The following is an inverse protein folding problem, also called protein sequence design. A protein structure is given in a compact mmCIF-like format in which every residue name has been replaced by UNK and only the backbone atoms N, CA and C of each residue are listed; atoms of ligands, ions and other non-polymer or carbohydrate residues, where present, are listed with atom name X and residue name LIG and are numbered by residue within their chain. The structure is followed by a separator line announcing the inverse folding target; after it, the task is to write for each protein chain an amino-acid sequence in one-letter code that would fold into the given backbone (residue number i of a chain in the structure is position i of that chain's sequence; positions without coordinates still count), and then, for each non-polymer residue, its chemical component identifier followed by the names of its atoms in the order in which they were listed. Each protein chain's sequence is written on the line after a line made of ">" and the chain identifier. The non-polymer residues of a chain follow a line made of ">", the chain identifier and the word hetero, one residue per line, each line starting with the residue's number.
data_IF_492055053038
#
_entry.id   IF_492055053038
#
_cell.length_a   1.000
_cell.length_b   1.000
_cell.length_c   1.000
_cell.angle_alpha   90.00
_cell.angle_beta   90.00
_cell.angle_gamma   90.00
#
_symmetry.space_group_name_H-M   'P 1'
#
loop_
_entity.id
_entity.type
_entity.pdbx_description
1 polymer ?
#
# COMPACT_ATOMS: atom_id res chain seq x y z
N UNK A 1 -19.45 -9.28 -14.24
CA UNK A 1 -18.02 -9.09 -13.53
C UNK A 1 -17.27 -8.06 -14.16
N UNK A 2 -16.74 -7.23 -13.33
CA UNK A 2 -16.09 -6.27 -13.34
C UNK A 2 -14.31 -7.37 -13.43
N UNK A 3 -13.31 -7.50 -14.47
CA UNK A 3 -12.51 -7.90 -13.79
C UNK A 3 -11.74 -6.97 -13.05
N UNK A 4 -10.64 -7.57 -11.97
CA UNK A 4 -10.01 -6.57 -11.45
C UNK A 4 -8.58 -7.13 -11.92
N UNK A 5 -8.21 -5.44 -11.86
CA UNK A 5 -6.61 -5.54 -12.70
C UNK A 5 -5.50 -5.78 -11.28
N UNK A 6 -4.83 -6.84 -11.33
CA UNK A 6 -3.85 -7.12 -10.77
C UNK A 6 -3.35 -6.69 -9.48
N UNK A 7 -2.27 -6.03 -8.67
CA UNK A 7 -1.89 -5.52 -7.79
C UNK A 7 -0.98 -4.11 -8.18
N UNK A 8 -0.77 -3.18 -7.44
CA UNK A 8 0.03 -2.27 -7.56
C UNK A 8 1.45 -2.92 -7.01
N UNK A 9 2.65 -2.34 -7.80
CA UNK A 9 4.01 -2.78 -7.72
C UNK A 9 4.61 -2.26 -6.07
N UNK A 10 5.71 -2.83 -5.15
CA UNK A 10 6.07 -2.24 -4.70
C UNK A 10 6.65 -0.48 -4.40
N UNK A 11 6.80 -0.10 -3.68
CA UNK A 11 7.42 1.25 -3.88
C UNK A 11 9.26 1.30 -3.76
N UNK A 12 9.53 1.94 -4.78
CA UNK A 12 11.06 1.80 -5.39
C UNK A 12 11.45 3.20 -5.03
N UNK A 13 11.99 3.88 -4.54
CA UNK A 13 12.57 5.23 -4.16
C UNK A 13 13.51 5.64 -5.25
N UNK A 14 13.95 4.38 -5.66
CA UNK A 14 14.99 4.87 -6.74
C UNK A 14 14.61 4.93 -8.12
N UNK A 15 13.60 4.72 -8.48
CA UNK A 15 12.39 4.97 -9.75
C UNK A 15 11.29 6.02 -10.04
N UNK A 16 10.75 6.21 -8.57
CA UNK A 16 9.95 7.03 -8.33
C UNK A 16 9.33 7.89 -7.14
N UNK A 17 8.70 8.91 -7.25
CA UNK A 17 8.83 10.27 -5.86
C UNK A 17 7.52 9.30 -5.35
N UNK A 18 7.80 9.67 -3.80
CA UNK A 18 6.41 9.14 -3.32
C UNK A 18 4.93 9.44 -3.48
N UNK A 19 5.01 10.22 -4.35
CA UNK A 19 3.95 11.29 -4.19
C UNK A 19 3.62 10.59 -5.50
N UNK A 20 4.17 10.16 -6.74
CA UNK A 20 3.96 9.48 -8.09
C UNK A 20 3.36 7.95 -7.33
N UNK A 21 4.58 7.38 -6.30
CA UNK A 21 4.10 5.67 -5.67
C UNK A 21 2.19 6.24 -5.51
N UNK A 22 2.18 7.03 -4.61
CA UNK A 22 0.69 7.36 -4.11
C UNK A 22 -0.54 7.61 -5.49
N UNK A 23 -0.17 8.49 -5.83
CA UNK A 23 -1.07 8.17 -7.09
C UNK A 23 -1.17 7.61 -7.96
N UNK A 24 -0.38 6.17 -8.56
CA UNK A 24 -0.37 5.36 -8.83
C UNK A 24 -1.45 4.38 -7.97
N UNK A 25 -1.11 4.20 -6.71
CA UNK A 25 -1.88 3.47 -6.01
C UNK A 25 -3.68 3.88 -6.08
N UNK A 26 -4.14 4.95 -5.64
CA UNK A 26 -5.01 5.43 -5.66
C UNK A 26 -5.84 5.36 -7.44
N UNK A 27 -5.17 5.43 -8.21
CA UNK A 27 -5.58 4.88 -9.58
C UNK A 27 -6.15 3.68 -9.90
N UNK A 28 -5.29 2.49 -8.84
CA UNK A 28 -5.18 1.28 -9.10
C UNK A 28 -6.83 0.76 -8.54
N UNK A 29 -6.78 1.43 -6.63
CA UNK A 29 -8.02 1.80 -6.33
C UNK A 29 -9.64 1.81 -7.17
N UNK A 30 -9.40 3.28 -7.70
CA UNK A 30 -10.43 3.75 -8.92
C UNK A 30 -10.79 2.64 -9.50
N UNK A 31 -9.68 1.92 -10.25
CA UNK A 31 -9.74 1.39 -11.37
C UNK A 31 -10.80 -0.22 -11.04
N UNK A 32 -10.20 -0.77 -10.22
CA UNK A 32 -10.56 -1.56 -9.02
C UNK A 32 -12.33 -1.66 -8.67
N UNK A 33 -12.82 -0.65 -8.21
CA UNK A 33 -13.52 -0.27 -6.96
C UNK A 33 -12.88 -0.41 -6.13
N UNK A 34 -12.51 -0.32 -5.38
CA UNK A 34 -11.56 -0.28 -3.95
C UNK A 34 -12.40 0.48 -3.06
N UNK A 35 -13.81 -0.25 -2.54
CA UNK A 35 -14.27 0.33 -1.42
C UNK A 35 -13.33 0.92 -0.28
N UNK A 36 -13.52 2.16 0.53
CA UNK A 36 -13.13 3.32 1.10
C UNK A 36 -12.32 2.28 2.20
N UNK A 37 -13.30 1.38 2.75
CA UNK A 37 -12.99 0.65 3.76
C UNK A 37 -11.92 -0.34 3.40
N UNK A 38 -11.80 -0.81 2.64
CA UNK A 38 -10.58 -1.65 2.31
C UNK A 38 -9.18 -1.42 1.60
N UNK A 39 -9.36 0.38 1.22
CA UNK A 39 -7.93 1.36 0.77
C UNK A 39 -6.94 0.82 1.59
N UNK A 40 -7.24 1.36 2.59
CA UNK A 40 -6.08 1.14 3.97
C UNK A 40 -4.89 -0.48 4.08
N UNK A 41 -6.43 -1.60 4.16
CA UNK A 41 -5.42 -2.83 3.57
C UNK A 41 -4.94 -3.24 2.66
N UNK A 42 -5.83 -2.09 1.16
CA UNK A 42 -5.35 -2.51 -0.32
C UNK A 42 -3.85 -2.09 -0.32
N UNK A 43 -3.54 -0.61 -0.04
CA UNK A 43 -2.14 -0.14 0.21
C UNK A 43 -1.23 -1.18 1.20
N UNK A 44 -1.25 -1.32 2.55
CA UNK A 44 -0.94 -2.14 3.26
C UNK A 44 -0.23 -3.36 2.77
N UNK A 45 -1.32 -4.24 2.00
CA UNK A 45 -0.79 -5.12 1.42
C UNK A 45 0.12 -5.15 0.30
N UNK A 46 0.00 -4.15 -0.58
CA UNK A 46 1.18 -3.84 -1.51
C UNK A 46 2.26 -3.45 -1.21
N UNK A 47 2.60 -3.15 -0.07
CA UNK A 47 3.72 -2.25 0.43
C UNK A 47 4.98 -3.31 0.43
N UNK A 48 4.85 -4.67 0.30
CA UNK A 48 5.80 -5.34 0.39
C UNK A 48 6.64 -5.81 2.14
N UNK A 49 6.59 -7.25 2.23
CA UNK A 49 7.22 -7.30 3.52
C UNK A 49 7.90 -7.08 4.36
N UNK A 50 8.97 -6.28 3.46
CA UNK A 50 10.27 -5.01 4.35
C UNK A 50 9.81 -3.79 5.21
N UNK A 51 8.69 -3.27 3.73
CA UNK A 51 8.40 -1.83 4.10
C UNK A 51 7.87 -1.93 5.34
N UNK A 52 6.46 -2.92 5.07
CA UNK A 52 5.64 -3.30 6.22
C UNK A 52 5.86 -3.52 7.53
N UNK A 53 6.75 -4.76 7.06
CA UNK A 53 7.70 -4.88 8.88
C UNK A 53 8.05 -3.78 9.62
N UNK A 54 9.14 -2.51 8.92
CA UNK A 54 9.26 -1.73 9.12
C UNK A 54 7.74 -0.77 9.81
N UNK A 55 7.15 -0.44 9.44
CA UNK A 55 5.77 0.03 9.67
C UNK A 55 5.17 -0.05 11.12
N UNK A 56 4.58 -1.77 10.82
CA UNK A 56 4.71 -2.96 12.21
C UNK A 56 5.43 -2.58 12.95
N UNK A 57 6.98 -2.19 13.20
CA UNK A 57 8.34 -1.83 13.92
C UNK A 57 7.42 -0.78 14.83
N UNK A 58 7.27 0.49 13.58
CA UNK A 58 6.99 1.75 14.08
C UNK A 58 5.47 1.95 15.07
N UNK A 59 4.81 1.24 14.84
CA UNK A 59 3.54 1.46 15.44
C UNK A 59 3.06 0.09 16.55
N UNK A 60 3.86 -0.95 16.39
CA UNK A 60 3.92 -1.80 17.82
C UNK A 60 3.55 -1.05 18.87
N UNK A 61 3.04 -1.27 19.94
CA UNK A 61 3.52 -0.62 21.50
C UNK A 61 4.79 -1.46 21.72
N UNK A 62 5.55 -0.03 22.21
CA UNK A 62 6.53 -0.33 23.08
C UNK A 62 6.70 -1.23 24.12
N UNK A 63 7.37 -2.61 24.51
CA UNK A 63 7.45 -2.99 25.48
C UNK A 63 7.46 -2.57 26.66
N UNK A 64 6.38 -1.96 27.50
CA UNK A 64 6.79 -1.71 28.76
C UNK A 64 8.38 -2.58 29.33
N UNK A 65 9.26 -1.95 29.34
CA UNK A 65 10.66 -2.84 29.85
C UNK A 65 10.27 -3.02 31.71
#
# INVERSE_FOLDING_TARGET
>A
NMAQIGRPDEYKPENESWSAYIERVELFMIANDVNEAKQVATLLSAMGAYTYGLLWNLVQPLKLK
#
